data_IF_209769632982
#
_entry.id   IF_209769632982
#
_cell.length_a   1.000
_cell.length_b   1.000
_cell.length_c   1.000
_cell.angle_alpha   90.00
_cell.angle_beta   90.00
_cell.angle_gamma   90.00
#
_symmetry.space_group_name_H-M   'P 1'
#
loop_
_entity.id
_entity.type
_entity.pdbx_description
1 polymer ?
#
# COMPACT_ATOMS: atom_id res chain seq x y z
N UNK A 1 -68.13 38.33 18.24
CA UNK A 1 -67.82 38.33 19.09
C UNK A 1 -67.17 36.35 18.97
N UNK A 2 -66.42 36.38 19.85
CA UNK A 2 -65.32 34.47 19.38
C UNK A 2 -65.77 34.45 20.79
N UNK A 3 -65.82 32.95 20.70
CA UNK A 3 -65.90 32.28 21.66
C UNK A 3 -64.85 31.70 22.06
N UNK A 4 -64.57 31.86 23.68
CA UNK A 4 -63.41 31.10 24.68
C UNK A 4 -63.49 29.77 24.11
N UNK A 5 -62.32 29.21 24.13
CA UNK A 5 -62.13 27.25 24.87
C UNK A 5 -60.89 27.59 25.53
N UNK A 6 -61.62 26.66 26.66
CA UNK A 6 -60.90 26.54 28.04
C UNK A 6 -59.53 25.87 27.47
N UNK A 7 -58.27 26.25 27.98
CA UNK A 7 -57.24 25.44 28.56
C UNK A 7 -57.29 23.78 29.29
N UNK A 8 -57.13 22.83 28.89
CA UNK A 8 -56.88 21.67 29.76
C UNK A 8 -55.15 21.38 29.66
N UNK A 9 -54.85 21.23 30.63
CA UNK A 9 -53.57 21.06 31.19
C UNK A 9 -53.36 19.43 31.00
N UNK A 10 -52.43 18.83 29.76
CA UNK A 10 -52.27 17.44 30.21
C UNK A 10 -51.09 17.51 30.86
N UNK A 11 -50.56 16.99 32.27
CA UNK A 11 -49.62 16.57 32.75
C UNK A 11 -49.16 15.23 31.47
N UNK A 12 -47.94 14.69 31.18
CA UNK A 12 -47.04 13.94 30.67
C UNK A 12 -45.97 13.22 31.86
N UNK A 13 -46.29 12.23 32.17
CA UNK A 13 -45.02 11.64 32.61
C UNK A 13 -44.06 11.12 32.23
N UNK A 14 -42.75 11.72 32.43
CA UNK A 14 -41.52 11.41 31.43
C UNK A 14 -41.52 10.22 32.57
N UNK A 15 -41.18 8.83 31.27
CA UNK A 15 -40.50 7.69 31.33
C UNK A 15 -39.10 7.79 30.98
N UNK A 16 -38.13 7.58 32.01
CA UNK A 16 -36.86 7.72 31.79
C UNK A 16 -36.58 6.47 31.04
N UNK A 17 -36.58 6.17 29.65
CA UNK A 17 -35.85 5.29 28.86
C UNK A 17 -34.55 5.12 28.90
N UNK A 18 -34.00 3.90 29.82
CA UNK A 18 -32.88 3.53 29.73
C UNK A 18 -32.11 3.68 28.62
N UNK A 19 -31.36 4.26 27.59
CA UNK A 19 -30.46 3.07 26.77
C UNK A 19 -29.55 2.68 27.30
N UNK A 20 -29.80 0.89 27.09
CA UNK A 20 -28.18 0.20 27.36
C UNK A 20 -27.67 0.22 26.14
N UNK A 21 -26.92 1.09 26.38
CA UNK A 21 -25.54 1.32 24.72
C UNK A 21 -25.28 -0.36 24.77
N UNK A 22 -25.73 -1.23 23.74
CA UNK A 22 -24.91 -2.32 23.43
C UNK A 22 -23.48 -2.38 23.17
N UNK A 23 -22.45 -2.81 23.74
CA UNK A 23 -21.37 -2.64 23.35
C UNK A 23 -21.48 -3.65 22.52
N UNK A 24 -20.92 -3.76 21.12
CA UNK A 24 -20.87 -4.27 19.98
C UNK A 24 -19.76 -5.21 20.44
N UNK A 25 -19.54 -6.43 20.10
CA UNK A 25 -18.26 -7.63 20.59
C UNK A 25 -17.17 -7.07 20.05
N UNK A 26 -16.32 -6.04 20.93
CA UNK A 26 -14.73 -6.43 19.53
C UNK A 26 -14.33 -7.72 19.35
N UNK A 27 -14.49 -8.12 18.19
CA UNK A 27 -14.17 -9.20 17.73
C UNK A 27 -12.41 -9.22 18.27
N UNK A 28 -12.03 -9.75 19.05
CA UNK A 28 -10.95 -9.84 19.12
C UNK A 28 -9.51 -10.29 17.76
N UNK A 29 -9.22 -10.09 16.86
CA UNK A 29 -8.36 -10.29 16.11
C UNK A 29 -7.30 -11.16 17.01
N UNK A 30 -7.66 -12.22 16.27
CA UNK A 30 -6.67 -13.51 17.40
C UNK A 30 -5.08 -12.49 16.39
N UNK A 31 -4.05 -12.77 17.69
CA UNK A 31 -2.81 -12.23 17.15
C UNK A 31 -2.47 -13.16 15.71
N UNK A 32 -1.82 -12.62 15.13
CA UNK A 32 -1.06 -13.21 13.73
C UNK A 32 0.37 -13.29 14.05
N UNK A 33 0.57 -14.67 14.28
CA UNK A 33 2.33 -15.59 14.17
C UNK A 33 2.63 -16.16 12.80
N UNK A 34 3.85 -14.84 12.61
CA UNK A 34 4.50 -15.04 11.43
C UNK A 34 5.05 -16.95 11.12
N UNK A 35 4.52 -17.62 10.09
CA UNK A 35 5.30 -18.77 10.16
C UNK A 35 6.47 -19.01 9.27
N UNK A 36 7.30 -20.07 9.36
CA UNK A 36 8.03 -20.37 8.30
C UNK A 36 7.65 -19.71 6.97
N UNK A 37 6.20 -20.14 6.39
CA UNK A 37 5.98 -19.77 5.00
C UNK A 37 5.54 -18.17 5.13
N UNK A 38 5.72 -17.61 5.90
CA UNK A 38 5.17 -16.01 5.99
C UNK A 38 6.28 -15.49 5.69
N UNK A 39 6.06 -14.27 4.56
CA UNK A 39 7.25 -13.23 3.89
C UNK A 39 6.93 -11.68 4.52
N UNK A 40 7.46 -10.91 4.79
CA UNK A 40 7.24 -9.50 4.50
C UNK A 40 7.95 -8.75 3.68
N UNK A 41 7.11 -8.62 2.26
CA UNK A 41 7.62 -7.38 1.57
C UNK A 41 7.45 -6.15 1.94
N UNK A 42 8.71 -5.51 1.84
CA UNK A 42 8.71 -4.20 1.90
C UNK A 42 8.87 -3.29 0.66
N UNK A 43 7.99 -3.20 -0.07
CA UNK A 43 7.90 -2.05 -1.23
C UNK A 43 8.38 -0.76 -1.22
N UNK A 44 9.59 -0.35 -2.02
CA UNK A 44 10.26 0.63 -2.50
C UNK A 44 9.82 1.91 -1.45
N UNK A 45 10.56 1.19 0.18
CA UNK A 45 10.98 2.29 1.24
C UNK A 45 12.47 2.96 0.69
N UNK A 46 12.22 3.60 -0.42
CA UNK A 46 13.46 4.53 -1.31
C UNK A 46 14.04 5.97 -1.05
N UNK A 47 14.67 6.65 -0.74
CA UNK A 47 14.73 8.18 -0.99
C UNK A 47 13.85 8.84 -1.66
N UNK A 48 13.50 8.38 -2.74
CA UNK A 48 12.29 9.19 -3.51
C UNK A 48 11.26 9.57 -2.89
N UNK A 49 10.54 8.73 -2.49
CA UNK A 49 9.44 8.48 -1.75
C UNK A 49 9.39 9.31 -0.80
N UNK A 50 10.41 9.36 0.07
CA UNK A 50 10.89 9.55 1.61
C UNK A 50 10.85 11.38 1.61
N UNK A 51 9.97 11.88 2.33
CA UNK A 51 10.43 13.49 2.52
C UNK A 51 11.43 14.13 2.04
N UNK A 52 11.82 15.23 0.94
CA UNK A 52 12.85 15.50 0.02
C UNK A 52 13.24 15.22 -1.04
N UNK A 53 12.50 13.30 -1.29
CA UNK A 53 12.95 12.74 -2.36
C UNK A 53 12.32 13.49 -3.45
N UNK A 54 12.26 13.33 -4.83
CA UNK A 54 11.82 13.48 -5.95
C UNK A 54 10.52 13.38 -6.09
N UNK A 55 9.59 11.79 -5.68
CA UNK A 55 8.33 11.81 -5.70
C UNK A 55 7.63 11.33 -3.91
N UNK A 56 8.16 12.54 -3.40
CA UNK A 56 8.14 12.22 -2.08
C UNK A 56 6.46 11.94 -1.61
N UNK A 57 6.26 10.99 -0.71
CA UNK A 57 4.64 10.85 -0.07
C UNK A 57 4.76 10.89 1.52
N UNK A 58 3.76 11.82 1.89
CA UNK A 58 3.50 12.47 3.07
C UNK A 58 3.77 11.25 3.91
N UNK A 59 4.67 11.86 4.77
CA UNK A 59 4.90 11.04 6.37
C UNK A 59 5.25 9.56 6.24
N UNK A 60 6.43 9.66 4.84
CA UNK A 60 6.69 8.25 4.47
C UNK A 60 7.91 7.45 5.19
N UNK A 61 8.35 8.60 5.51
CA UNK A 61 9.75 8.21 7.26
C UNK A 61 9.38 7.40 7.69
N UNK A 62 7.66 8.32 8.92
CA UNK A 62 7.43 7.78 9.61
C UNK A 62 7.04 6.23 9.78
N UNK A 63 7.34 5.38 8.67
CA UNK A 63 7.06 3.69 8.70
C UNK A 63 8.00 3.33 8.84
N UNK A 64 9.66 3.74 8.83
CA UNK A 64 10.51 3.20 8.95
C UNK A 64 10.86 1.99 10.47
N UNK A 65 10.56 2.62 11.32
CA UNK A 65 10.64 2.57 12.53
C UNK A 65 9.82 0.86 12.31
N UNK A 66 8.53 1.34 12.13
CA UNK A 66 7.53 0.04 12.22
C UNK A 66 7.82 -0.96 11.65
N UNK A 67 8.53 -0.80 10.33
CA UNK A 67 9.20 -1.77 9.33
C UNK A 67 10.28 -2.74 9.94
N UNK A 68 10.91 -1.60 10.88
CA UNK A 68 12.08 -2.46 11.20
C UNK A 68 11.48 -3.29 12.22
N UNK A 69 10.27 -3.02 13.03
CA UNK A 69 10.43 -3.56 14.46
C UNK A 69 9.72 -4.76 14.09
N UNK A 70 8.64 -4.94 12.71
CA UNK A 70 8.67 -5.72 12.34
C UNK A 70 9.46 -6.84 11.25
N UNK A 71 10.25 -6.02 10.76
CA UNK A 71 11.31 -7.08 10.14
C UNK A 71 11.85 -8.40 11.96
N UNK A 72 11.68 -7.69 12.59
CA UNK A 72 12.15 -8.74 13.52
C UNK A 72 11.59 -9.93 13.71
N UNK A 73 10.26 -9.48 13.24
CA UNK A 73 8.93 -10.73 13.73
C UNK A 73 8.62 -11.91 12.63
N UNK A 74 9.35 -11.59 11.65
CA UNK A 74 9.94 -12.54 10.02
C UNK A 74 10.72 -12.93 9.86
N UNK A 75 11.07 -14.02 9.62
CA UNK A 75 12.17 -14.95 9.59
C UNK A 75 12.57 -14.66 7.98
N UNK A 76 11.80 -14.30 7.06
CA UNK A 76 11.62 -14.26 5.40
C UNK A 76 11.39 -12.63 5.33
N UNK A 77 12.46 -11.90 4.64
CA UNK A 77 12.11 -10.31 4.16
C UNK A 77 12.02 -10.10 3.25
N UNK A 78 11.84 -9.61 2.01
CA UNK A 78 11.98 -9.19 1.05
C UNK A 78 12.02 -7.82 0.74
N UNK A 79 13.15 -6.82 0.16
CA UNK A 79 12.89 -5.17 -0.26
C UNK A 79 12.33 -5.15 -1.52
N UNK A 80 11.63 -4.46 -1.85
CA UNK A 80 11.65 -3.93 -3.79
C UNK A 80 12.00 -2.60 -3.77
N UNK A 81 12.22 -2.58 -5.49
CA UNK A 81 13.01 -0.92 -5.59
C UNK A 81 12.19 -0.53 -7.07
N UNK A 82 11.78 0.37 -7.39
CA UNK A 82 11.95 0.97 -8.31
C UNK A 82 13.00 1.41 -8.20
N UNK A 83 13.31 0.72 -10.26
CA UNK A 83 15.04 1.06 -10.86
C UNK A 83 14.76 1.61 -12.15
N UNK A 84 14.23 2.65 -12.66
CA UNK A 84 13.95 3.42 -13.61
C UNK A 84 15.37 3.95 -14.29
N UNK A 85 15.10 3.48 -15.60
CA UNK A 85 16.08 4.23 -16.42
C UNK A 85 16.01 5.75 -16.95
N UNK A 86 17.17 6.12 -17.18
CA UNK A 86 16.57 7.43 -17.94
C UNK A 86 15.49 7.86 -19.36
N UNK A 87 14.70 8.78 -19.46
CA UNK A 87 13.98 9.29 -19.62
C UNK A 87 12.64 7.91 -19.98
N UNK A 88 12.28 7.43 -18.81
CA UNK A 88 11.76 6.24 -18.65
C UNK A 88 10.20 7.01 -19.16
N UNK A 89 9.44 6.17 -19.86
CA UNK A 89 8.12 6.14 -20.40
C UNK A 89 6.93 6.77 -18.97
N UNK A 90 7.06 6.49 -18.12
CA UNK A 90 6.42 6.90 -17.10
C UNK A 90 6.11 7.95 -16.88
N UNK A 91 7.79 8.83 -16.65
CA UNK A 91 8.27 10.22 -16.75
C UNK A 91 7.25 11.34 -17.49
N UNK A 92 7.06 12.42 -16.77
CA UNK A 92 6.36 13.33 -17.47
C UNK A 92 7.30 14.07 -18.34
N UNK A 93 8.60 13.93 -18.04
CA UNK A 93 10.22 14.67 -18.97
C UNK A 93 9.99 14.28 -20.21
N UNK A 94 9.44 12.85 -20.33
CA UNK A 94 9.79 11.97 -21.87
C UNK A 94 8.60 12.15 -22.77
N UNK A 95 7.51 13.28 -21.72
CA UNK A 95 6.40 13.86 -23.08
C UNK A 95 6.53 15.04 -23.39
N UNK A 96 6.85 15.59 -24.57
CA UNK A 96 6.79 16.55 -25.17
C UNK A 96 5.87 17.62 -24.53
N UNK A 97 5.43 18.56 -23.88
CA UNK A 97 3.98 19.58 -23.28
C UNK A 97 3.41 19.07 -22.54
N UNK A 98 3.80 17.92 -21.83
CA UNK A 98 2.87 17.43 -20.42
C UNK A 98 3.96 17.87 -19.04
N UNK A 99 2.60 17.15 -18.18
CA UNK A 99 2.98 18.01 -16.64
C UNK A 99 2.71 16.69 -15.71
N UNK A 100 3.73 16.42 -14.65
CA UNK A 100 3.60 15.05 -14.12
C UNK A 100 1.85 15.45 -13.37
N UNK A 101 1.41 13.88 -13.34
CA UNK A 101 -0.18 13.83 -12.79
C UNK A 101 -1.00 13.47 -14.26
N UNK A 102 -0.62 14.18 -15.24
CA UNK A 102 -1.12 14.07 -16.28
C UNK A 102 -1.47 12.93 -16.58
N UNK A 103 -1.84 11.99 -17.82
CA UNK A 103 -2.16 10.41 -18.52
C UNK A 103 -1.73 10.67 -19.64
N UNK A 104 -1.55 9.33 -19.79
CA UNK A 104 -1.19 9.30 -21.60
C UNK A 104 -1.85 8.01 -21.79
N UNK A 105 -1.76 7.64 -22.93
CA UNK A 105 -2.31 6.26 -23.89
C UNK A 105 -1.15 5.85 -24.15
N UNK A 106 -0.29 4.55 -23.56
CA UNK A 106 0.77 3.82 -23.94
C UNK A 106 0.68 2.56 -24.56
N UNK A 107 1.46 1.85 -24.70
CA UNK A 107 1.18 0.48 -25.58
C UNK A 107 0.45 -0.66 -24.64
N UNK A 108 0.60 -0.32 -23.44
CA UNK A 108 0.15 -0.87 -22.39
C UNK A 108 -1.17 -0.33 -21.97
N UNK A 109 -1.96 0.44 -22.01
CA UNK A 109 -2.47 1.37 -21.45
C UNK A 109 -2.75 2.39 -20.97
N UNK A 110 -3.47 3.25 -20.42
CA UNK A 110 -3.51 4.54 -19.64
C UNK A 110 -2.28 4.68 -18.68
N UNK A 111 -1.45 5.54 -18.84
CA UNK A 111 -0.03 5.90 -17.71
C UNK A 111 -0.36 7.22 -16.99
N UNK A 112 -0.17 7.14 -15.82
CA UNK A 112 0.06 8.55 -14.89
C UNK A 112 1.43 9.05 -14.93
N UNK A 113 1.85 9.82 -15.48
CA UNK A 113 3.34 10.65 -15.52
C UNK A 113 3.34 11.32 -14.62
N UNK A 114 4.76 10.78 -13.93
CA UNK A 114 5.33 11.37 -12.64
C UNK A 114 6.73 11.96 -12.84
N UNK A 115 7.30 12.87 -11.70
CA UNK A 115 7.72 13.63 -11.90
C UNK A 115 8.99 12.33 -12.49
N UNK A 116 10.14 13.02 -12.79
CA UNK A 116 11.53 11.85 -12.74
C UNK A 116 11.72 11.38 -11.27
N UNK A 117 12.26 10.10 -10.95
CA UNK A 117 12.30 9.55 -9.56
C UNK A 117 12.95 8.20 -9.47
N UNK A 118 13.51 7.87 -8.71
CA UNK A 118 14.48 6.40 -8.80
C UNK A 118 15.02 5.95 -9.54
N UNK A 119 15.44 7.41 -11.04
CA UNK A 119 16.37 6.77 -11.91
C UNK A 119 17.73 5.68 -10.68
N UNK A 120 17.92 4.79 -11.83
CA UNK A 120 19.20 4.07 -11.58
C UNK A 120 20.31 4.41 -11.43
N UNK A 121 21.07 4.22 -10.42
CA UNK A 121 22.54 4.85 -9.51
C UNK A 121 22.46 5.48 -9.17
N UNK A 122 21.39 6.40 -8.96
CA UNK A 122 21.14 7.86 -7.99
C UNK A 122 20.73 7.12 -6.77
N UNK A 123 21.47 8.17 -6.12
CA UNK A 123 21.10 8.61 -4.62
C UNK A 123 19.86 8.47 -4.10
N UNK A 124 18.85 8.88 -5.00
CA UNK A 124 17.52 8.89 -5.10
C UNK A 124 16.50 7.65 -4.93
N UNK A 125 17.30 6.62 -5.48
CA UNK A 125 16.86 5.01 -6.36
C UNK A 125 17.49 4.10 -4.84
N UNK A 126 17.99 4.54 -4.22
CA UNK A 126 18.66 3.96 -3.15
C UNK A 126 17.58 3.97 -1.39
N UNK A 127 17.32 2.23 -1.39
CA UNK A 127 16.58 2.17 -0.39
C UNK A 127 17.34 3.33 1.07
N UNK A 128 15.96 3.24 2.02
CA UNK A 128 16.24 4.30 3.16
C UNK A 128 17.29 3.91 3.89
N UNK A 129 18.34 4.93 4.45
CA UNK A 129 19.18 4.43 5.03
C UNK A 129 18.48 3.81 6.66
N UNK A 130 17.32 4.35 6.97
CA UNK A 130 16.99 4.30 8.18
C UNK A 130 16.57 2.49 8.30
N UNK A 131 16.21 2.15 7.26
CA UNK A 131 16.16 0.45 7.38
C UNK A 131 16.96 -0.36 7.26
N UNK A 132 16.79 -1.28 8.29
CA UNK A 132 17.41 -1.90 9.62
C UNK A 132 17.28 -3.43 9.67
N UNK A 133 17.22 -4.17 8.59
CA UNK A 133 17.01 -5.65 8.53
C UNK A 133 17.99 -6.34 7.93
N UNK A 134 19.26 -6.63 8.36
CA UNK A 134 20.18 -7.35 7.99
C UNK A 134 19.72 -8.61 7.07
N UNK A 135 18.93 -9.22 7.96
CA UNK A 135 18.82 -10.65 6.94
C UNK A 135 17.52 -10.62 5.92
N UNK A 136 17.23 -9.70 5.05
CA UNK A 136 16.40 -9.71 4.34
C UNK A 136 16.93 -10.15 3.08
N UNK A 137 16.96 -10.99 2.31
CA UNK A 137 17.12 -12.25 1.52
C UNK A 137 16.90 -11.61 0.49
N UNK A 138 16.44 -10.70 -0.62
CA UNK A 138 16.23 -10.70 -1.64
C UNK A 138 15.72 -9.13 -2.17
N UNK A 139 16.55 -8.36 -3.13
CA UNK A 139 16.05 -7.10 -3.23
C UNK A 139 15.14 -7.57 -5.26
N UNK A 140 14.04 -7.05 -5.22
CA UNK A 140 13.66 -7.06 -5.99
C UNK A 140 13.49 -5.86 -6.81
N UNK A 141 13.85 -5.74 -8.01
CA UNK A 141 14.18 -4.31 -8.90
C UNK A 141 12.73 -4.44 -9.91
N UNK A 142 11.66 -3.38 -10.04
CA UNK A 142 10.82 -3.67 -10.86
C UNK A 142 11.03 -1.80 -11.68
N UNK A 143 10.39 -1.72 -13.11
CA UNK A 143 10.58 -0.64 -13.54
C UNK A 143 11.31 -0.17 -14.01
N UNK A 144 12.54 -1.56 -14.29
CA UNK A 144 13.64 -1.19 -15.27
C UNK A 144 13.79 -1.19 -16.94
N UNK A 145 12.58 -1.50 -16.99
CA UNK A 145 12.04 -1.74 -18.63
C UNK A 145 11.72 -0.11 -18.98
N UNK A 146 12.99 0.53 -20.18
CA UNK A 146 12.32 1.67 -20.31
C UNK A 146 11.14 2.42 -20.84
N UNK A 147 9.88 1.08 -21.68
CA UNK A 147 9.10 1.55 -22.30
C UNK A 147 7.87 0.96 -21.54
N UNK A 148 8.12 -0.18 -20.28
CA UNK A 148 6.88 -0.59 -19.53
C UNK A 148 7.22 -0.06 -18.23
N UNK A 149 6.05 0.80 -17.72
CA UNK A 149 6.29 0.77 -16.04
C UNK A 149 5.81 -0.38 -15.28
N UNK A 150 5.92 -0.33 -14.15
CA UNK A 150 5.68 -1.62 -13.09
C UNK A 150 5.47 -0.65 -11.82
N UNK A 151 4.23 -1.02 -11.41
CA UNK A 151 3.44 -0.75 -9.74
C UNK A 151 3.90 -2.20 -8.95
N UNK A 152 3.12 -2.76 -9.94
CA UNK A 152 3.28 -4.09 -9.22
C UNK A 152 4.68 -4.96 -8.71
N UNK A 153 4.81 -5.66 -8.01
CA UNK A 153 6.32 -6.03 -7.56
C UNK A 153 6.30 -7.72 -7.90
N UNK A 154 4.97 -8.56 -8.95
CA UNK A 154 5.18 -9.75 -9.49
C UNK A 154 4.94 -9.36 -10.95
N UNK A 155 4.41 -8.23 -11.69
CA UNK A 155 4.28 -8.25 -12.94
C UNK A 155 4.62 -6.52 -13.83
N UNK A 156 4.84 -6.10 -14.79
CA UNK A 156 4.95 -5.27 -14.78
C UNK A 156 3.56 -4.48 -15.56
N UNK A 157 3.51 -3.40 -16.23
CA UNK A 157 2.05 -2.68 -16.74
C UNK A 157 1.46 -3.15 -17.68
N UNK A 158 2.17 -4.62 -18.66
CA UNK A 158 1.83 -4.53 -19.62
C UNK A 158 0.86 -6.24 -19.02
N UNK A 159 0.88 -6.37 -18.31
CA UNK A 159 0.47 -7.59 -17.87
C UNK A 159 1.34 -9.06 -17.92
N UNK A 160 2.37 -8.59 -18.60
CA UNK A 160 3.39 -10.18 -19.50
C UNK A 160 4.46 -9.86 -18.72
N UNK A 161 5.24 -8.89 -17.94
CA UNK A 161 6.45 -9.03 -18.09
C UNK A 161 6.63 -9.37 -16.58
N UNK A 162 7.36 -10.27 -15.70
CA UNK A 162 7.47 -10.75 -14.54
C UNK A 162 8.69 -10.58 -14.50
N UNK A 163 8.70 -9.80 -13.06
CA UNK A 163 10.08 -9.90 -12.13
C UNK A 163 11.13 -11.02 -11.40
N UNK A 164 10.24 -12.19 -11.50
CA UNK A 164 10.26 -12.81 -10.87
C UNK A 164 10.28 -13.99 -9.29
N UNK A 165 9.93 -12.70 -8.63
CA UNK A 165 9.53 -12.81 -7.65
C UNK A 165 8.33 -14.06 -7.32
N UNK A 166 7.27 -14.16 -8.06
CA UNK A 166 6.50 -15.11 -8.17
C UNK A 166 7.29 -16.42 -7.84
N UNK A 167 8.08 -16.83 -8.60
CA UNK A 167 8.83 -17.85 -8.66
C UNK A 167 10.01 -18.31 -7.53
N UNK A 168 10.39 -17.09 -7.29
CA UNK A 168 10.93 -16.89 -5.78
C UNK A 168 10.33 -17.74 -4.89
N UNK A 169 8.87 -17.29 -4.50
CA UNK A 169 8.10 -17.26 -3.24
C UNK A 169 7.84 -18.83 -3.28
N UNK A 170 7.58 -19.11 -4.78
CA UNK A 170 6.71 -20.43 -5.00
C UNK A 170 7.89 -21.53 -4.84
N UNK A 171 9.65 -21.57 -5.34
CA UNK A 171 10.20 -22.64 -4.79
C UNK A 171 10.88 -22.61 -2.96
N UNK A 172 10.58 -21.10 -2.48
CA UNK A 172 11.00 -21.08 -0.85
C UNK A 172 9.59 -21.85 -0.12
N UNK A 173 8.38 -22.20 -0.88
CA UNK A 173 7.18 -22.35 0.04
C UNK A 173 6.54 -21.34 0.82
N UNK A 174 6.83 -19.87 0.18
CA UNK A 174 6.40 -18.65 0.80
C UNK A 174 4.97 -18.39 0.27
N UNK A 175 4.36 -18.77 1.07
CA UNK A 175 2.51 -18.45 0.47
C UNK A 175 1.94 -17.65 1.50
N UNK A 176 2.11 -17.17 2.93
CA UNK A 176 1.51 -15.62 3.71
C UNK A 176 2.60 -14.63 3.36
N UNK A 177 2.17 -13.81 2.20
CA UNK A 177 2.88 -12.83 1.94
C UNK A 177 1.78 -11.45 2.96
N UNK A 178 3.01 -10.94 3.50
CA UNK A 178 2.48 -9.40 4.29
C UNK A 178 3.17 -8.13 4.05
N UNK A 179 2.61 -7.23 3.74
CA UNK A 179 2.88 -6.16 2.31
C UNK A 179 2.90 -4.96 3.78
N UNK A 180 3.91 -4.03 2.95
CA UNK A 180 4.21 -2.69 3.66
C UNK A 180 5.07 -1.88 3.24
N UNK A 181 5.28 -0.55 3.27
CA UNK A 181 5.59 0.62 2.32
C UNK A 181 4.95 1.52 1.80
N UNK A 182 5.47 1.94 0.28
CA UNK A 182 4.91 3.10 -0.28
C UNK A 182 4.54 2.61 -1.90
N UNK A 183 3.74 3.13 -2.78
CA UNK A 183 2.47 3.82 -1.73
C UNK A 183 1.38 3.07 -1.72
N UNK A 184 1.02 3.21 -0.69
CA UNK A 184 -0.19 2.18 -0.52
C UNK A 184 -1.01 2.21 -1.59
N UNK A 185 -1.80 3.53 -2.13
CA UNK A 185 -2.81 3.31 -3.64
C UNK A 185 -1.81 2.77 -4.79
N UNK A 186 -1.00 2.23 -4.91
CA UNK A 186 0.19 2.28 -6.33
C UNK A 186 1.15 0.80 -5.84
N UNK A 187 1.97 0.98 -5.33
CA UNK A 187 3.27 0.34 -6.09
C UNK A 187 2.77 -1.30 -4.44
N UNK A 188 1.90 -0.80 -3.56
CA UNK A 188 1.45 -1.77 -2.50
C UNK A 188 0.41 -2.44 -3.26
N UNK A 189 -0.56 -1.44 -3.45
CA UNK A 189 -1.83 -2.22 -3.69
C UNK A 189 -1.98 -2.78 -4.93
N UNK A 190 -1.03 -2.70 -6.09
CA UNK A 190 -1.36 -3.33 -7.45
C UNK A 190 -0.47 -4.86 -6.82
N UNK A 191 0.74 -4.62 -6.25
CA UNK A 191 1.54 -5.69 -5.84
C UNK A 191 0.75 -6.88 -4.50
N UNK A 192 -0.05 -6.08 -3.90
CA UNK A 192 -1.00 -6.90 -3.07
C UNK A 192 -1.74 -7.67 -4.02
N UNK A 193 -2.96 -7.16 -4.93
CA UNK A 193 -3.67 -7.65 -5.81
C UNK A 193 -3.24 -8.77 -6.67
N UNK A 194 -2.15 -8.66 -7.02
CA UNK A 194 -1.23 -9.37 -7.99
C UNK A 194 -0.88 -10.55 -7.50
N UNK A 195 -0.12 -10.53 -5.77
CA UNK A 195 0.17 -11.32 -5.20
C UNK A 195 -1.03 -12.50 -4.86
N UNK A 196 -2.48 -12.09 -4.12
CA UNK A 196 -3.65 -12.45 -4.67
C UNK A 196 -4.32 -12.94 -5.64
N UNK A 197 -3.95 -12.45 -7.30
CA UNK A 197 -4.13 -13.28 -8.09
C UNK A 197 -3.01 -14.34 -8.82
N UNK A 198 -2.03 -14.63 -8.14
CA UNK A 198 -0.81 -15.53 -7.98
C UNK A 198 -1.54 -16.49 -7.10
N UNK A 199 -2.33 -16.98 -6.71
CA UNK A 199 -2.57 -17.83 -5.53
C UNK A 199 -2.21 -17.95 -4.23
N UNK A 200 -1.02 -16.56 -3.45
CA UNK A 200 -0.87 -16.28 -2.00
C UNK A 200 -1.73 -15.60 -1.00
N UNK A 201 -2.07 -15.97 -0.21
CA UNK A 201 -2.45 -15.35 1.21
C UNK A 201 -1.77 -14.06 1.24
N UNK A 202 -2.83 -12.67 0.97
CA UNK A 202 -2.10 -11.52 1.46
C UNK A 202 -2.64 -10.98 2.63
N UNK A 203 -1.36 -10.06 3.51
CA UNK A 203 -1.94 -8.94 4.50
C UNK A 203 -1.36 -7.54 4.03
N UNK A 204 -2.09 -6.84 3.85
CA UNK A 204 -1.53 -5.73 3.87
C UNK A 204 -1.41 -4.48 5.43
N UNK A 205 0.27 -4.19 5.78
CA UNK A 205 -0.29 -3.64 7.18
C UNK A 205 -0.45 -2.41 7.41
N UNK A 206 -1.23 -1.86 7.10
CA UNK A 206 -1.64 -0.24 6.96
C UNK A 206 -1.30 0.49 7.82
N UNK A 207 -0.57 0.64 9.10
CA UNK A 207 0.33 1.45 9.84
C UNK A 207 1.51 1.95 9.72
N UNK A 208 1.94 0.53 8.69
CA UNK A 208 3.17 0.07 8.21
C UNK A 208 3.40 1.25 6.52
N UNK A 209 2.29 1.57 5.92
CA UNK A 209 2.03 2.20 4.68
C UNK A 209 1.75 3.57 4.92
N UNK A 210 2.33 4.14 3.92
CA UNK A 210 1.45 5.90 3.35
C UNK A 210 1.08 5.67 1.90
N UNK A 211 0.08 6.37 1.68
CA UNK A 211 -0.57 6.64 0.03
C UNK A 211 -0.06 8.14 -0.28
N UNK A 212 -0.07 8.40 -1.89
CA UNK A 212 0.10 9.47 -2.41
C UNK A 212 -1.38 10.18 -2.19
N UNK A 213 -2.29 8.91 -2.69
CA UNK A 213 -3.90 9.92 -2.62
C UNK A 213 -3.91 11.12 -3.54
N UNK A 214 -4.01 10.55 -4.66
CA UNK A 214 -4.05 11.04 -6.28
C UNK A 214 -5.68 11.22 -6.14
N UNK A 215 -6.52 12.44 -6.34
CA UNK A 215 -7.87 12.44 -6.31
C UNK A 215 -8.79 11.49 -5.87
N UNK A 216 -8.21 10.95 -4.60
CA UNK A 216 -8.81 10.07 -3.59
C UNK A 216 -8.55 8.36 -4.41
N UNK A 217 -7.58 8.18 -5.02
CA UNK A 217 -6.62 7.18 -5.15
C UNK A 217 -6.49 5.78 -4.11
N UNK A 218 -6.44 6.34 -2.67
CA UNK A 218 -5.94 5.71 -1.60
C UNK A 218 -7.57 4.78 -1.16
N UNK A 219 -8.54 5.47 -0.82
CA UNK A 219 -9.79 4.83 -0.73
C UNK A 219 -10.07 3.74 -1.87
N UNK A 220 -9.84 4.37 -3.17
CA UNK A 220 -10.10 3.74 -4.16
C UNK A 220 -9.13 2.02 -4.21
N UNK A 221 -7.89 2.38 -3.62
CA UNK A 221 -7.19 1.06 -3.75
C UNK A 221 -7.50 0.46 -2.32
N UNK A 222 -7.85 0.98 -1.25
CA UNK A 222 -8.55 -0.24 -0.54
C UNK A 222 -9.34 -0.79 -0.81
N UNK A 223 -10.92 -0.17 -1.39
CA UNK A 223 -11.57 -0.68 -1.99
C UNK A 223 -11.05 -2.29 -3.10
N UNK A 224 -10.29 -1.80 -3.61
CA UNK A 224 -9.79 -2.78 -4.90
C UNK A 224 -9.30 -3.81 -4.46
N UNK A 225 -8.52 -3.60 -3.39
CA UNK A 225 -7.75 -4.85 -2.41
C UNK A 225 -8.89 -5.69 -1.89
N UNK A 226 -9.96 -5.10 -1.10
CA UNK A 226 -10.70 -5.86 -0.44
C UNK A 226 -11.62 -6.63 -1.40
N UNK A 227 -11.55 -6.05 -2.50
CA UNK A 227 -12.22 -6.89 -3.76
C UNK A 227 -11.78 -8.43 -4.08
N UNK A 228 -10.18 -7.88 -4.27
CA UNK A 228 -9.24 -9.32 -4.26
C UNK A 228 -8.69 -10.16 -3.04
N UNK A 229 -9.84 -10.00 -2.29
CA UNK A 229 -9.61 -10.92 -0.75
C UNK A 229 -8.24 -10.56 -0.46
N UNK A 230 -7.61 -9.34 -0.37
CA UNK A 230 -6.40 -8.77 0.55
C UNK A 230 -6.89 -8.72 1.93
N UNK A 231 -6.40 -9.30 3.17
CA UNK A 231 -6.48 -8.55 4.18
C UNK A 231 -5.77 -7.34 4.81
N UNK A 232 -6.41 -6.47 5.27
CA UNK A 232 -6.33 -5.01 6.30
C UNK A 232 -5.71 -5.46 7.53
N UNK A 233 -4.53 -5.35 7.64
CA UNK A 233 -3.97 -5.61 9.12
C UNK A 233 -3.38 -4.19 9.98
N UNK A 234 -3.00 -4.62 11.17
CA UNK A 234 -2.30 -3.40 11.98
C UNK A 234 -0.76 -4.30 12.30
N UNK A 235 -0.01 -3.30 12.88
CA UNK A 235 1.54 -3.83 13.03
C UNK A 235 1.19 -4.20 14.46
N UNK A 236 0.24 -4.00 15.07
CA UNK A 236 0.12 -4.11 16.47
C UNK A 236 -0.27 -5.75 16.56
N UNK A 237 -1.31 -6.39 15.52
CA UNK A 237 -1.88 -7.35 15.09
C UNK A 237 -1.07 -8.59 14.90
N UNK A 238 0.31 -8.06 14.95
CA UNK A 238 1.35 -9.54 14.24
C UNK A 238 2.67 -9.04 15.56
N UNK A 239 2.63 -10.33 16.24
CA UNK A 239 3.62 -11.05 17.39
C UNK A 239 4.53 -11.86 17.06
#
# INVERSE_FOLDING_TARGET
MPALVKRRQFLLGMTAAGYLAASAPHVALSAIIPSSKSVLLVVDVQNCFLPGGTLAVNRGDEIISIINSLGQKFKNVIFTQDWHTPNHASFASSHPGKKPFETVELSYGNQILWPDHCIQETDDAKLASGLNIPHAQLIIRKGYHNEIDSYSTFVAADGKTKTGLTGYLQERGLNDVYVCGLATDFCVGWSAIDARRAGLNVSVIEDACRGIDLNGSLDAAWASMKEHGVKRVHSSDIM
#
